data_IF_570352536548
#
_entry.id   IF_570352536548
#
_cell.length_a   1.000
_cell.length_b   1.000
_cell.length_c   1.000
_cell.angle_alpha   90.00
_cell.angle_beta   90.00
_cell.angle_gamma   90.00
#
_symmetry.space_group_name_H-M   'P 1'
#
loop_
_entity.id
_entity.type
_entity.pdbx_description
1 polymer ?
#
# COMPACT_ATOMS: atom_id res chain seq x y z
N UNK A 1 22.04 -13.14 17.34
CA UNK A 1 20.52 -12.64 16.94
C UNK A 1 20.50 -12.16 16.04
N UNK A 2 20.62 -12.10 14.90
CA UNK A 2 20.85 -11.55 13.55
C UNK A 2 20.20 -11.42 12.41
N UNK A 3 19.48 -12.11 12.59
CA UNK A 3 17.85 -12.52 11.74
C UNK A 3 16.74 -11.58 11.57
N UNK A 4 16.77 -10.41 12.24
CA UNK A 4 15.82 -9.19 12.97
C UNK A 4 15.72 -8.30 11.90
N UNK A 5 17.18 -7.95 12.29
CA UNK A 5 17.21 -7.11 10.79
C UNK A 5 16.77 -7.04 9.51
N UNK A 6 17.33 -7.75 8.58
CA UNK A 6 16.90 -7.73 7.44
C UNK A 6 15.74 -8.33 7.08
N UNK A 7 14.54 -8.51 8.13
CA UNK A 7 13.32 -8.79 8.08
C UNK A 7 13.00 -7.12 8.61
N UNK A 8 13.10 -6.69 9.43
CA UNK A 8 12.81 -4.97 9.92
C UNK A 8 13.08 -3.92 8.88
N UNK A 9 14.12 -4.06 8.13
CA UNK A 9 14.54 -3.50 6.66
C UNK A 9 13.31 -4.00 5.53
N UNK A 10 13.02 -5.22 5.38
CA UNK A 10 12.47 -5.65 4.26
C UNK A 10 11.07 -5.46 4.35
N UNK A 11 10.50 -5.12 5.57
CA UNK A 11 8.75 -4.82 6.07
C UNK A 11 8.86 -3.12 5.86
N UNK A 12 9.73 -2.72 6.29
CA UNK A 12 9.76 -1.60 6.17
C UNK A 12 9.95 -0.78 4.98
N UNK A 13 10.75 -1.20 3.92
CA UNK A 13 10.62 -0.94 2.50
C UNK A 13 9.39 -1.50 1.90
N UNK A 14 9.15 -2.38 2.12
CA UNK A 14 8.41 -2.70 1.35
C UNK A 14 6.83 -2.30 1.65
N UNK A 15 6.42 -2.17 3.05
CA UNK A 15 5.20 -0.99 3.60
C UNK A 15 5.49 0.48 3.02
N UNK A 16 7.04 1.07 2.78
CA UNK A 16 6.96 1.93 2.03
C UNK A 16 6.61 1.77 0.66
N UNK A 17 7.00 1.17 0.22
CA UNK A 17 6.61 1.23 -1.67
C UNK A 17 5.07 1.13 -1.94
N UNK A 18 4.61 -0.14 -1.28
CA UNK A 18 3.33 -0.55 -1.09
C UNK A 18 2.32 0.87 -1.01
N UNK A 19 2.76 1.89 0.43
CA UNK A 19 2.22 2.92 0.54
C UNK A 19 2.55 4.15 -0.39
N UNK A 20 3.13 4.26 -0.76
CA UNK A 20 3.93 4.56 -2.25
C UNK A 20 2.75 4.70 -3.18
N UNK A 21 2.52 3.26 -3.33
CA UNK A 21 2.12 2.74 -4.90
C UNK A 21 0.64 2.90 -4.41
N UNK A 22 -0.25 2.59 -3.27
CA UNK A 22 -1.66 3.40 -3.18
C UNK A 22 -1.89 4.78 -3.33
N UNK A 23 -0.60 5.41 -2.67
CA UNK A 23 -0.77 6.77 -2.43
C UNK A 23 -0.94 7.46 -3.87
N UNK A 24 -0.43 7.05 -4.99
CA UNK A 24 -0.20 7.16 -6.54
C UNK A 24 -1.45 6.86 -7.07
N UNK A 25 -2.23 5.74 -6.54
CA UNK A 25 -3.45 5.95 -7.04
C UNK A 25 -4.81 6.78 -6.36
N UNK A 26 -4.95 7.22 -5.29
CA UNK A 26 -5.49 8.09 -4.99
C UNK A 26 -4.90 9.54 -5.39
N UNK A 27 -4.17 10.05 -5.92
CA UNK A 27 -3.43 11.12 -6.51
C UNK A 27 -4.16 11.23 -7.94
N UNK A 28 -4.51 9.81 -8.58
CA UNK A 28 -4.72 9.70 -10.02
C UNK A 28 -6.09 10.16 -10.27
N UNK A 29 -6.97 9.55 -9.01
CA UNK A 29 -8.27 9.63 -9.02
C UNK A 29 -8.98 10.94 -7.98
N UNK A 30 -7.76 11.46 -7.56
CA UNK A 30 -8.12 12.99 -7.65
C UNK A 30 -7.94 14.24 -9.00
N UNK A 31 -7.28 13.35 -9.62
CA UNK A 31 -6.72 14.66 -10.40
C UNK A 31 -7.54 14.34 -11.97
N UNK A 32 -8.28 13.11 -11.51
CA UNK A 32 -9.12 12.78 -12.41
C UNK A 32 -10.70 13.32 -12.47
N UNK A 33 -10.68 13.53 -10.75
CA UNK A 33 -11.94 14.51 -10.21
C UNK A 33 -12.28 15.92 -10.75
N UNK A 34 -10.69 16.52 -10.68
CA UNK A 34 -10.32 18.25 -10.79
C UNK A 34 -10.17 18.20 -12.59
N UNK A 35 -9.96 17.21 -13.46
CA UNK A 35 -9.39 17.02 -14.97
C UNK A 35 -11.14 17.61 -15.23
N UNK A 36 -12.43 17.68 -14.76
CA UNK A 36 -13.47 17.39 -15.10
C UNK A 36 -14.36 16.21 -15.26
N UNK A 37 -13.93 15.61 -14.75
CA UNK A 37 -14.44 13.83 -15.49
C UNK A 37 -16.08 13.36 -14.67
N UNK A 38 -16.30 14.07 -13.85
CA UNK A 38 -17.65 14.29 -13.52
C UNK A 38 -18.20 13.18 -12.75
N UNK A 39 -17.20 12.67 -11.75
CA UNK A 39 -17.12 11.87 -11.02
C UNK A 39 -18.26 11.82 -10.09
N UNK A 40 -19.70 11.09 -9.47
CA UNK A 40 -19.76 11.89 -8.66
C UNK A 40 -19.23 11.48 -7.06
N UNK A 41 -19.17 12.06 -6.47
CA UNK A 41 -18.87 12.09 -5.09
C UNK A 41 -19.19 10.68 -4.48
N UNK A 42 -20.05 10.19 -4.27
CA UNK A 42 -20.44 9.13 -3.71
C UNK A 42 -19.45 7.93 -4.68
N UNK A 43 -19.14 7.97 -5.97
CA UNK A 43 -18.64 7.07 -6.60
C UNK A 43 -17.13 7.16 -6.48
N UNK A 44 -16.83 8.54 -6.03
CA UNK A 44 -15.35 8.78 -5.71
C UNK A 44 -14.80 8.39 -4.43
N UNK A 45 -15.70 8.80 -3.27
CA UNK A 45 -15.32 8.30 -2.27
C UNK A 45 -14.97 6.66 -2.19
N UNK A 46 -15.95 5.69 -2.84
CA UNK A 46 -16.49 4.52 -2.96
C UNK A 46 -14.80 4.15 -3.78
N UNK A 47 -14.42 4.89 -4.46
CA UNK A 47 -13.09 4.36 -5.50
C UNK A 47 -11.60 4.88 -4.09
N UNK A 48 -12.20 5.61 -3.57
CA UNK A 48 -11.10 6.45 -2.76
C UNK A 48 -10.83 5.14 -1.57
N UNK A 49 -12.00 5.04 -0.82
CA UNK A 49 -12.27 3.92 0.60
C UNK A 49 -11.74 2.34 -0.04
N UNK A 50 -12.07 2.20 -1.52
CA UNK A 50 -11.46 0.99 -2.03
C UNK A 50 -10.08 1.00 -1.95
N UNK A 51 -9.18 1.96 -2.64
CA UNK A 51 -7.95 2.24 -2.92
C UNK A 51 -7.25 1.93 -1.25
N UNK A 52 -7.53 2.73 0.17
CA UNK A 52 -7.17 2.54 1.15
C UNK A 52 -7.48 1.17 1.14
N UNK A 53 -8.36 0.22 0.94
CA UNK A 53 -8.87 -0.88 1.93
C UNK A 53 -8.04 -1.89 1.53
N UNK A 54 -7.91 -1.55 0.14
CA UNK A 54 -6.44 -2.65 -0.74
C UNK A 54 -5.24 -2.40 -0.44
N UNK A 55 -4.96 -1.12 0.03
CA UNK A 55 -3.60 -0.89 0.53
C UNK A 55 -3.24 -1.18 1.53
N UNK A 56 -3.85 -1.09 2.97
CA UNK A 56 -3.95 -2.02 4.45
C UNK A 56 -4.23 -3.07 3.87
N UNK A 57 -4.60 -3.72 3.18
CA UNK A 57 -4.66 -5.24 3.32
C UNK A 57 -3.38 -6.66 2.76
N UNK A 58 -2.86 -5.17 1.50
CA UNK A 58 -1.27 -5.72 0.70
C UNK A 58 -0.43 -5.52 1.79
N UNK A 59 -0.33 -4.80 2.63
CA UNK A 59 0.58 -4.43 3.97
C UNK A 59 0.59 -5.50 5.33
N UNK A 60 -1.41 -5.88 5.47
CA UNK A 60 -1.15 -6.97 6.55
C UNK A 60 -0.60 -8.25 5.79
N UNK A 61 -1.00 -8.46 4.39
CA UNK A 61 -0.76 -9.75 4.66
C UNK A 61 0.43 -10.19 4.17
N UNK A 62 1.35 -9.04 3.71
CA UNK A 62 2.81 -9.13 3.76
C UNK A 62 3.65 -9.20 4.57
N UNK A 63 3.21 -8.42 5.94
CA UNK A 63 3.69 -8.82 7.36
C UNK A 63 3.54 -10.49 7.79
N UNK A 64 2.44 -10.98 7.66
CA UNK A 64 1.78 -12.48 7.78
C UNK A 64 3.35 -12.99 7.21
N UNK A 65 2.55 -13.06 5.71
CA UNK A 65 4.58 -13.57 4.68
C UNK A 65 5.14 -13.62 5.65
N UNK A 66 6.05 -12.39 5.85
CA UNK A 66 7.07 -11.89 6.40
C UNK A 66 7.80 -12.91 7.39
N UNK A 67 6.62 -12.82 8.10
CA UNK A 67 6.63 -13.60 9.92
C UNK A 67 6.64 -14.92 9.82
N UNK A 68 6.25 -15.70 8.32
CA UNK A 68 6.43 -17.22 8.26
C UNK A 68 7.97 -17.75 7.47
N UNK A 69 8.45 -16.47 7.05
CA UNK A 69 9.69 -16.69 6.66
C UNK A 69 11.31 -16.68 6.98
N UNK A 70 12.06 -17.44 7.09
CA UNK A 70 13.37 -17.58 7.22
C UNK A 70 14.19 -16.61 6.42
N UNK A 71 14.28 -15.05 6.52
CA UNK A 71 15.22 -14.43 5.73
C UNK A 71 16.45 -13.95 6.21
N UNK A 72 17.37 -14.27 5.56
CA UNK A 72 18.70 -13.71 5.19
C UNK A 72 19.02 -12.96 4.13
N UNK A 73 19.99 -11.70 4.45
CA UNK A 73 20.38 -11.26 3.56
C UNK A 73 21.79 -11.23 3.34
N UNK A 74 21.92 -11.13 1.78
CA UNK A 74 24.05 -11.59 1.74
C UNK A 74 24.68 -9.85 1.39
#
# INVERSE_FOLDING_TARGET
MNGGKAKDFLSFQVNRKVTSLYKSFLFILEDLQDSGYNISDSVFQRHRKRVLDNGNDAIREIEELLEKLDIDLK
#
